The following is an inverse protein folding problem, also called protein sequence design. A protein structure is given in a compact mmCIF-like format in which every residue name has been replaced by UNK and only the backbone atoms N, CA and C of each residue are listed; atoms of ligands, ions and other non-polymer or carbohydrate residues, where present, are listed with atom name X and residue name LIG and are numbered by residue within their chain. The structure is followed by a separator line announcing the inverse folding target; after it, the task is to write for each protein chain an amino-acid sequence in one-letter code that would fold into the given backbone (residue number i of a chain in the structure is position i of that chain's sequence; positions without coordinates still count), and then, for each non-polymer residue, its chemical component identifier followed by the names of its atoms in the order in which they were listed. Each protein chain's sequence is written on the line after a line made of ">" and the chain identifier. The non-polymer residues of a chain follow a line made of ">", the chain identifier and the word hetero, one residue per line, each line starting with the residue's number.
data_IF_005199640175
#
_entry.id   IF_005199640175
#
_cell.length_a   1.000
_cell.length_b   1.000
_cell.length_c   1.000
_cell.angle_alpha   90.00
_cell.angle_beta   90.00
_cell.angle_gamma   90.00
#
_symmetry.space_group_name_H-M   'P 1'
#
loop_
_entity.id
_entity.type
_entity.pdbx_description
1 polymer ?
#
# COMPACT_ATOMS: atom_id res chain seq x y z
N UNK A 1 0.53 -1.23 -11.30
CA UNK A 1 0.02 -2.45 -10.84
C UNK A 1 0.29 -2.53 -8.84
N UNK A 2 1.53 -2.25 -8.78
CA UNK A 2 2.09 -2.35 -7.27
C UNK A 2 1.41 -1.78 -6.03
N UNK A 3 0.43 -0.75 -5.88
CA UNK A 3 0.13 -0.11 -4.73
C UNK A 3 -1.27 -1.14 -4.41
N UNK A 4 -2.45 -1.38 -5.43
CA UNK A 4 -3.28 -1.78 -5.32
C UNK A 4 -3.17 -3.13 -4.35
N UNK A 5 -2.17 -3.93 -4.81
CA UNK A 5 -1.59 -5.32 -4.97
C UNK A 5 -0.97 -5.32 -3.50
N UNK A 6 -0.59 -4.13 -2.94
CA UNK A 6 -0.18 -4.36 -1.40
C UNK A 6 -1.12 -4.27 -0.33
N UNK A 7 -2.13 -3.63 -0.43
CA UNK A 7 -3.70 -3.97 0.56
C UNK A 7 -4.23 -4.91 0.39
N UNK A 8 -4.70 -5.83 -0.41
CA UNK A 8 -5.31 -7.00 -0.79
C UNK A 8 -4.31 -7.94 -0.04
N UNK A 9 -3.03 -7.94 0.06
CA UNK A 9 -2.33 -9.31 0.03
C UNK A 9 -2.40 -8.95 2.00
N UNK A 10 -2.41 -8.25 2.48
CA UNK A 10 -2.75 -7.88 3.72
C UNK A 10 -4.02 -7.97 4.10
N UNK A 11 -5.04 -7.84 3.80
CA UNK A 11 -6.02 -8.13 3.96
C UNK A 11 -6.06 -9.58 4.00
N UNK A 12 -6.19 -10.16 3.23
CA UNK A 12 -6.63 -11.57 2.91
C UNK A 12 -5.86 -12.62 3.70
N UNK A 13 -4.30 -12.35 4.16
CA UNK A 13 -3.52 -13.13 5.14
C UNK A 13 -4.17 -12.52 6.18
N UNK A 14 -4.61 -11.33 6.59
CA UNK A 14 -5.29 -11.34 8.45
C UNK A 14 -6.29 -11.53 8.53
N UNK A 15 -7.14 -11.89 7.20
CA UNK A 15 -8.24 -12.63 7.52
C UNK A 15 -8.20 -14.11 7.24
N UNK A 16 -7.31 -14.55 6.56
CA UNK A 16 -7.09 -16.30 6.18
C UNK A 16 -5.98 -16.55 6.04
N UNK A 17 -5.23 -17.04 7.06
CA UNK A 17 -3.98 -17.32 7.13
C UNK A 17 -3.23 -18.57 6.42
N UNK A 18 -4.21 -19.71 5.86
CA UNK A 18 -4.06 -20.42 5.16
C UNK A 18 -4.58 -20.69 3.15
N UNK A 19 -5.20 -19.14 2.46
CA UNK A 19 -5.30 -18.86 1.66
C UNK A 19 -4.21 -18.24 0.70
N UNK A 20 -4.13 -19.56 -0.40
CA UNK A 20 -2.89 -19.08 -1.44
C UNK A 20 -3.49 -17.16 -1.88
N UNK A 21 -2.73 -16.56 -1.75
CA UNK A 21 -2.43 -15.12 -2.44
C UNK A 21 -3.61 -15.22 -4.00
N UNK A 22 -5.07 -14.58 -3.59
CA UNK A 22 -5.70 -14.68 -4.88
C UNK A 22 -5.48 -13.71 -6.02
N UNK A 23 -5.86 -14.19 -7.31
CA UNK A 23 -5.28 -13.15 -8.36
C UNK A 23 -5.96 -12.19 -8.42
N UNK A 24 -6.81 -11.66 -7.77
CA UNK A 24 -7.58 -10.49 -8.19
C UNK A 24 -7.76 -9.62 -6.91
N UNK A 25 -6.85 -8.84 -6.26
CA UNK A 25 -6.63 -8.19 -5.26
C UNK A 25 -7.76 -7.08 -4.49
N UNK A 26 -7.68 -6.48 -5.89
CA UNK A 26 -8.64 -5.28 -6.31
C UNK A 26 -10.02 -5.71 -6.01
N UNK A 27 -10.94 -7.07 -6.15
CA UNK A 27 -11.71 -7.17 -6.61
C UNK A 27 -12.68 -7.57 -4.48
N UNK A 28 -11.40 -8.55 -4.09
CA UNK A 28 -11.38 -9.03 -2.97
C UNK A 28 -11.51 -7.49 -1.43
N UNK A 29 -10.76 -6.33 -2.00
CA UNK A 29 -11.01 -5.48 -1.48
C UNK A 29 -12.09 -4.35 -1.61
N UNK A 30 -12.86 -4.71 -3.04
CA UNK A 30 -14.12 -4.56 -3.58
C UNK A 30 -15.41 -5.13 -2.63
N UNK A 31 -14.93 -6.12 -2.21
CA UNK A 31 -16.23 -7.20 -1.64
C UNK A 31 -16.37 -6.68 -0.41
N UNK A 32 -15.01 -6.29 0.39
CA UNK A 32 -14.83 -5.98 1.60
C UNK A 32 -15.30 -4.84 1.59
N UNK A 33 -15.62 -3.49 0.76
CA UNK A 33 -16.24 -2.39 1.27
C UNK A 33 -17.66 -2.45 1.12
N UNK A 34 -17.94 -3.56 -0.01
CA UNK A 34 -19.40 -3.64 -0.33
C UNK A 34 -20.03 -4.30 1.15
N UNK A 35 -19.55 -5.54 1.62
CA UNK A 35 -19.79 -5.92 3.19
C UNK A 35 -20.07 -4.76 4.23
N UNK A 36 -19.08 -4.21 4.46
CA UNK A 36 -18.78 -2.70 5.29
C UNK A 36 -19.90 -1.67 5.14
N UNK A 37 -20.51 -1.25 3.63
CA UNK A 37 -21.34 -0.56 3.42
C UNK A 37 -22.38 -1.00 4.05
N UNK A 38 -22.77 -2.20 4.18
CA UNK A 38 -24.26 -2.92 4.71
C UNK A 38 -24.60 -2.61 6.23
N UNK A 39 -23.37 -2.03 7.10
CA UNK A 39 -23.47 -2.24 8.25
C UNK A 39 -23.59 -0.85 9.04
N UNK A 40 -22.90 -0.38 8.14
CA UNK A 40 -22.62 1.32 8.51
C UNK A 40 -23.62 2.08 7.50
N UNK A 41 -23.89 3.37 7.75
CA UNK A 41 -24.94 4.42 7.04
C UNK A 41 -23.84 5.07 6.17
N UNK A 42 -22.78 5.43 6.61
CA UNK A 42 -21.20 5.74 5.46
C UNK A 42 -20.42 5.11 5.77
N UNK A 43 -19.32 5.29 4.77
CA UNK A 43 -18.62 4.45 4.67
C UNK A 43 -17.58 5.19 4.00
N UNK A 44 -16.29 5.95 4.62
CA UNK A 44 -15.63 6.68 3.66
C UNK A 44 -13.85 5.97 4.00
N UNK A 45 -13.60 5.60 2.60
CA UNK A 45 -12.01 5.40 1.95
C UNK A 45 -10.97 5.91 1.82
N UNK A 46 -10.40 6.23 2.39
CA UNK A 46 -9.24 6.99 2.61
C UNK A 46 -8.03 6.85 1.98
N UNK A 47 -7.75 7.00 0.97
CA UNK A 47 -5.87 6.88 0.58
C UNK A 47 -5.51 8.19 -0.06
N UNK A 48 -3.80 7.64 0.44
CA UNK A 48 -2.68 8.96 0.29
C UNK A 48 -2.34 9.15 -1.25
N UNK A 49 -2.56 9.99 -1.98
CA UNK A 49 -2.45 9.76 -3.21
C UNK A 49 -3.30 8.88 -4.29
N UNK A 50 -4.29 8.35 -3.63
CA UNK A 50 -5.49 7.19 -4.59
C UNK A 50 -5.47 8.02 -6.14
N UNK A 51 -5.40 9.46 -6.24
CA UNK A 51 -5.89 10.31 -7.62
C UNK A 51 -5.17 9.45 -8.12
N UNK A 52 -4.05 9.44 -8.05
CA UNK A 52 -2.63 9.56 -9.07
C UNK A 52 -2.69 7.85 -9.45
N UNK A 53 -3.55 6.91 -9.03
CA UNK A 53 -3.02 5.56 -9.22
C UNK A 53 -4.18 4.36 -8.81
N UNK A 54 -4.57 4.58 -7.34
CA UNK A 54 -5.77 3.55 -6.96
C UNK A 54 -6.92 3.28 -7.32
N UNK A 55 -7.27 4.58 -7.54
CA UNK A 55 -8.83 5.04 -7.60
C UNK A 55 -8.92 4.95 -9.19
N UNK A 56 -8.28 4.82 -10.12
CA UNK A 56 -8.54 4.13 -11.61
C UNK A 56 -8.40 2.71 -12.11
N UNK A 57 -8.15 1.75 -11.17
CA UNK A 57 -8.44 0.69 -10.39
C UNK A 57 -9.39 0.17 -10.45
N UNK A 58 -10.25 0.84 -8.98
CA UNK A 58 -11.57 1.13 -8.42
C UNK A 58 -12.85 1.31 -9.59
N UNK A 59 -12.48 2.67 -9.63
CA UNK A 59 -13.07 3.01 -10.74
C UNK A 59 -13.36 2.03 -12.11
N UNK A 60 -12.37 1.40 -12.82
CA UNK A 60 -12.54 0.18 -14.23
C UNK A 60 -13.39 -0.85 -13.14
N UNK A 61 -13.11 -1.38 -11.98
CA UNK A 61 -13.86 -2.49 -11.39
C UNK A 61 -15.56 -2.24 -11.08
N UNK A 62 -15.87 -0.77 -10.80
CA UNK A 62 -17.07 -0.79 -10.75
C UNK A 62 -17.54 0.03 -11.92
N UNK A 63 -17.38 0.25 -13.25
CA UNK A 63 -17.51 0.28 -14.24
C UNK A 63 -17.74 -1.32 -15.69
N UNK A 64 -16.99 -2.09 -14.34
CA UNK A 64 -17.29 -3.53 -15.64
C UNK A 64 -17.63 -4.54 -14.80
N UNK A 65 -18.04 -4.28 -13.37
CA UNK A 65 -18.37 -5.66 -12.87
C UNK A 65 -19.06 -5.38 -11.68
N UNK A 66 -20.02 -4.24 -12.13
CA UNK A 66 -21.25 -3.92 -10.62
C UNK A 66 -22.18 -2.92 -11.91
N UNK A 67 -23.33 -3.19 -11.04
CA UNK A 67 -23.91 -1.95 -12.05
C UNK A 67 -24.38 -1.22 -11.47
N UNK A 68 -23.47 -0.56 -10.40
CA UNK A 68 -23.07 1.30 -9.84
C UNK A 68 -22.94 2.09 -11.11
N UNK A 69 -23.62 3.49 -10.50
CA UNK A 69 -23.07 4.26 -11.55
C UNK A 69 -22.57 5.58 -10.26
N UNK A 70 -20.91 5.56 -10.60
CA UNK A 70 -20.52 6.16 -9.69
C UNK A 70 -20.63 7.76 -9.93
N UNK A 71 -20.76 8.46 -8.73
CA UNK A 71 -20.42 10.04 -9.16
C UNK A 71 -18.94 10.21 -8.89
N UNK A 72 -18.18 11.20 -9.65
CA UNK A 72 -17.07 11.82 -9.44
C UNK A 72 -16.67 12.69 -9.69
N UNK A 73 -15.98 13.57 -8.82
CA UNK A 73 -14.82 14.61 -8.93
C UNK A 73 -13.91 13.83 -9.53
N UNK A 74 -13.28 14.76 -10.63
CA UNK A 74 -12.34 14.57 -11.55
C UNK A 74 -10.73 16.03 -11.38
N UNK A 75 -9.88 15.90 -11.62
CA UNK A 75 -8.99 17.00 -12.41
C UNK A 75 -8.26 16.64 -13.12
N UNK A 76 -8.95 16.84 -14.29
CA UNK A 76 -8.37 16.04 -15.93
C UNK A 76 -8.38 14.74 -15.75
N UNK A 77 -7.30 13.83 -15.33
CA UNK A 77 -7.70 12.36 -15.48
C UNK A 77 -7.69 11.51 -13.93
N UNK A 78 -7.46 12.62 -13.13
CA UNK A 78 -7.54 12.25 -11.73
C UNK A 78 -8.33 12.19 -11.05
N UNK A 79 -9.01 10.84 -10.56
CA UNK A 79 -10.18 11.12 -9.52
C UNK A 79 -9.67 11.24 -8.27
N UNK A 80 -10.50 12.46 -8.05
CA UNK A 80 -10.28 12.74 -6.73
C UNK A 80 -11.33 12.34 -5.80
N UNK A 81 -12.01 12.34 -5.96
CA UNK A 81 -13.54 11.58 -5.24
C UNK A 81 -14.49 11.04 -5.98
N UNK A 82 -14.92 9.47 -5.65
CA UNK A 82 -15.56 8.99 -6.05
C UNK A 82 -16.48 8.42 -5.15
N UNK A 83 -18.05 8.60 -5.87
CA UNK A 83 -19.02 8.29 -4.88
C UNK A 83 -20.06 6.98 -5.22
N UNK A 84 -20.35 6.17 -3.98
CA UNK A 84 -21.06 4.93 -4.76
C UNK A 84 -22.14 4.47 -3.72
N UNK A 85 -23.63 4.96 -3.93
CA UNK A 85 -24.45 5.07 -2.84
C UNK A 85 -24.19 6.02 -2.05
N UNK A 86 -23.58 5.24 -0.56
CA UNK A 86 -23.08 5.27 1.00
C UNK A 86 -21.55 5.39 1.04
N UNK A 87 -21.21 4.77 -0.16
CA UNK A 87 -19.26 5.10 0.04
C UNK A 87 -18.83 5.81 -0.67
N UNK A 88 -17.74 6.25 -0.18
CA UNK A 88 -17.09 7.76 -0.45
C UNK A 88 -15.62 7.24 -0.38
N UNK A 89 -14.83 7.02 -1.83
CA UNK A 89 -13.12 6.75 -1.92
C UNK A 89 -12.86 8.21 -2.28
N UNK A 90 -12.10 8.89 -1.19
CA UNK A 90 -11.53 10.39 -1.07
C UNK A 90 -10.27 9.94 -1.00
N UNK A 91 -9.25 11.11 -1.56
CA UNK A 91 -7.76 11.30 -2.15
C UNK A 91 -7.42 12.40 -1.07
N UNK A 92 -6.75 11.86 0.19
CA UNK A 92 -6.17 12.82 1.00
C UNK A 92 -5.34 13.53 0.61
N UNK A 93 -4.25 13.21 -0.56
CA UNK A 93 -3.34 14.35 -0.92
C UNK A 93 -4.05 15.85 -1.84
N UNK A 94 -5.51 16.24 -1.90
CA UNK A 94 -5.75 17.39 -2.03
C UNK A 94 -5.83 18.09 -0.86
N UNK A 95 -6.02 17.56 0.51
CA UNK A 95 -6.34 17.95 1.73
C UNK A 95 -4.64 18.41 2.63
N UNK A 96 -3.70 17.06 1.97
CA UNK A 96 -2.36 17.14 2.72
C UNK A 96 -1.23 17.25 1.35
N UNK A 97 -0.81 18.10 0.85
CA UNK A 97 -0.78 18.25 -0.59
C UNK A 97 1.32 18.16 0.43
N UNK A 98 1.57 16.63 0.90
CA UNK A 98 3.14 16.66 1.05
C UNK A 98 3.13 14.91 1.00
N UNK A 99 4.41 14.74 1.38
CA UNK A 99 4.34 13.40 1.59
C UNK A 99 3.64 12.33 2.61
N UNK A 100 3.52 11.20 2.09
CA UNK A 100 3.14 10.43 3.68
C UNK A 100 3.72 10.69 4.78
N UNK A 101 4.55 10.70 4.39
CA UNK A 101 6.10 10.76 5.02
C UNK A 101 6.38 11.85 5.77
N UNK A 102 5.58 12.74 5.46
CA UNK A 102 5.90 14.21 6.17
C UNK A 102 5.09 14.35 7.42
N UNK A 103 3.48 13.49 6.72
CA UNK A 103 2.32 13.77 7.98
C UNK A 103 2.85 13.79 9.17
N UNK A 104 3.61 12.40 10.46
CA UNK A 104 4.11 12.67 11.57
C UNK A 104 4.37 13.86 12.55
N UNK A 105 5.42 14.30 11.34
CA UNK A 105 6.42 15.41 11.75
C UNK A 105 5.32 16.82 11.63
N UNK A 106 4.18 17.10 10.45
CA UNK A 106 3.45 17.87 10.37
C UNK A 106 2.19 17.81 11.47
N UNK A 107 2.18 17.14 12.10
CA UNK A 107 1.25 16.80 13.43
C UNK A 107 1.10 16.82 14.54
N UNK A 108 3.16 17.00 14.88
CA UNK A 108 3.79 16.68 16.03
C UNK A 108 3.24 15.40 16.52
N UNK A 109 2.78 14.43 15.76
CA UNK A 109 3.08 13.03 16.08
C UNK A 109 3.97 11.86 16.39
N UNK A 110 4.24 11.41 17.76
CA UNK A 110 5.37 10.51 17.56
C UNK A 110 5.88 9.60 16.18
N UNK A 111 6.92 9.91 15.99
CA UNK A 111 7.39 9.13 15.20
C UNK A 111 7.40 7.84 15.25
N UNK A 112 6.72 7.57 13.90
CA UNK A 112 6.86 6.15 13.34
C UNK A 112 7.97 5.53 14.06
N UNK A 113 7.93 4.53 14.85
CA UNK A 113 9.28 3.26 14.58
C UNK A 113 9.88 3.18 13.54
N UNK A 114 10.98 3.66 13.02
CA UNK A 114 11.72 3.43 11.72
C UNK A 114 12.15 2.24 11.61
N UNK A 115 11.20 1.72 10.78
CA UNK A 115 11.17 0.33 10.69
C UNK A 115 11.62 0.26 8.83
N UNK A 116 13.29 -0.07 9.10
CA UNK A 116 13.80 -0.68 7.80
C UNK A 116 13.36 0.20 6.83
N UNK A 117 14.22 -0.95 5.59
CA UNK A 117 13.58 -0.63 3.87
C UNK A 117 13.37 -1.64 3.75
N UNK A 118 12.26 -1.88 2.86
CA UNK A 118 11.71 -2.96 2.28
C UNK A 118 11.98 -3.25 1.07
N UNK A 119 12.95 -4.52 0.06
CA UNK A 119 12.82 -4.48 -1.08
C UNK A 119 11.83 -4.91 -1.97
N UNK A 120 11.60 -3.96 -2.71
CA UNK A 120 10.27 -3.81 -3.63
C UNK A 120 10.48 -4.82 -4.71
N UNK A 121 11.56 -5.02 -5.34
CA UNK A 121 11.69 -5.78 -6.59
C UNK A 121 11.55 -7.30 -5.74
N UNK A 122 12.09 -7.43 -4.79
CA UNK A 122 12.43 -8.87 -4.31
C UNK A 122 11.10 -9.30 -3.89
N UNK A 123 9.79 -8.64 -3.79
CA UNK A 123 8.49 -9.32 -3.91
C UNK A 123 8.19 -9.94 -5.26
N UNK A 124 8.79 -11.49 -5.55
CA UNK A 124 8.29 -12.36 -6.52
C UNK A 124 7.20 -13.31 -5.87
N UNK A 125 6.76 -14.20 -6.86
CA UNK A 125 6.43 -15.56 -6.55
C UNK A 125 7.30 -16.31 -5.74
N UNK A 126 8.25 -16.47 -6.50
CA UNK A 126 9.37 -16.71 -6.21
C UNK A 126 10.07 -17.05 -4.84
N UNK A 127 9.95 -15.54 -4.29
CA UNK A 127 10.68 -15.47 -2.70
C UNK A 127 9.13 -14.84 -1.88
N UNK A 128 8.42 -15.76 -1.70
CA UNK A 128 7.51 -15.48 -1.09
C UNK A 128 7.57 -16.43 0.22
N UNK A 129 8.53 -17.38 0.43
CA UNK A 129 8.94 -18.31 1.49
C UNK A 129 10.38 -17.71 1.82
N UNK A 130 11.14 -16.61 0.84
CA UNK A 130 12.34 -16.87 1.36
C UNK A 130 12.85 -16.35 3.18
N UNK A 131 13.96 -17.17 3.62
CA UNK A 131 14.45 -16.78 4.77
C UNK A 131 15.95 -17.49 4.68
N UNK A 132 16.37 -15.81 4.71
CA UNK A 132 17.68 -15.58 4.67
C UNK A 132 18.52 -14.83 4.93
N UNK A 133 19.69 -14.59 4.25
CA UNK A 133 20.63 -13.19 4.25
C UNK A 133 19.88 -12.01 3.62
N UNK A 134 20.36 -11.05 4.03
CA UNK A 134 19.39 -9.48 3.50
C UNK A 134 19.87 -9.39 2.00
N UNK A 135 18.45 -9.30 1.45
CA UNK A 135 18.44 -8.76 0.11
C UNK A 135 19.55 -7.68 -0.64
N UNK A 136 19.90 -8.34 -1.45
CA UNK A 136 21.04 -7.37 -2.28
C UNK A 136 20.37 -5.63 -2.35
N UNK A 137 20.97 -4.52 -2.46
CA UNK A 137 20.50 -2.86 -2.71
C UNK A 137 19.58 -2.69 -3.73
N UNK A 138 20.53 -3.56 -4.88
CA UNK A 138 19.47 -3.36 -6.08
C UNK A 138 17.89 -3.68 -6.04
N UNK A 139 17.50 -4.50 -5.32
CA UNK A 139 15.64 -4.68 -5.08
C UNK A 139 15.53 -3.72 -3.87
N UNK A 140 15.74 -2.82 -3.42
CA UNK A 140 15.19 -2.20 -2.58
C UNK A 140 15.10 -0.34 -3.80
N UNK A 141 15.56 -0.39 -5.15
CA UNK A 141 14.78 0.88 -6.05
C UNK A 141 15.70 1.83 -5.73
N UNK A 142 16.75 1.44 -5.31
CA UNK A 142 17.94 2.94 -4.82
C UNK A 142 17.90 3.95 -5.41
N UNK A 143 17.83 3.84 -7.43
CA UNK A 143 17.85 5.09 -8.06
C UNK A 143 16.65 6.14 -7.48
N UNK A 144 15.59 5.28 -7.52
CA UNK A 144 14.10 6.31 -6.28
C UNK A 144 14.25 7.38 -5.48
N UNK A 145 15.98 7.12 -4.85
CA UNK A 145 16.05 7.76 -3.65
C UNK A 145 16.94 8.96 -3.40
N UNK A 146 16.21 9.83 -2.90
CA UNK A 146 16.93 11.30 -2.48
C UNK A 146 18.23 10.69 -2.22
N UNK A 147 19.05 11.66 -2.32
CA UNK A 147 20.76 11.70 -2.13
C UNK A 147 21.18 11.07 -0.28
N UNK A 148 20.23 12.09 0.51
CA UNK A 148 20.03 11.95 1.65
C UNK A 148 19.81 10.52 2.57
N UNK A 149 18.24 10.39 1.63
CA UNK A 149 17.65 9.19 2.28
C UNK A 149 18.42 7.59 1.40
N UNK A 150 19.62 7.94 0.51
CA UNK A 150 20.55 6.73 -0.08
C UNK A 150 21.25 6.57 0.99
N UNK A 151 22.45 7.43 1.54
CA UNK A 151 22.84 7.51 2.49
C UNK A 151 22.24 6.97 3.84
N UNK A 152 21.64 7.36 4.10
CA UNK A 152 20.59 6.67 5.39
C UNK A 152 20.48 5.14 5.13
N UNK A 153 19.61 4.90 3.87
CA UNK A 153 19.54 3.79 3.46
C UNK A 153 21.15 2.43 3.59
N UNK A 154 22.07 2.99 2.97
CA UNK A 154 23.37 1.91 2.68
C UNK A 154 23.78 2.39 3.96
N UNK A 155 23.59 3.19 5.00
CA UNK A 155 24.46 2.23 6.11
C UNK A 155 23.66 1.47 6.63
N UNK A 156 22.06 1.89 7.20
CA UNK A 156 21.10 0.69 7.34
C UNK A 156 21.52 -0.79 6.50
N UNK A 157 21.17 -0.66 5.59
CA UNK A 157 22.02 -2.04 4.96
C UNK A 157 22.96 -2.93 4.96
N UNK A 158 24.25 -2.17 4.72
CA UNK A 158 25.49 -2.23 5.26
C UNK A 158 25.28 -2.84 7.21
N UNK A 159 24.72 -2.26 8.06
CA UNK A 159 25.13 -2.87 9.08
C UNK A 159 23.79 -4.01 9.49
N UNK A 160 22.97 -4.06 8.87
CA UNK A 160 22.28 -5.57 8.60
C UNK A 160 22.84 -6.61 8.28
N UNK A 161 24.01 -6.34 6.78
CA UNK A 161 24.60 -6.85 6.56
C UNK A 161 25.72 -7.82 7.45
N UNK A 162 26.32 -6.76 8.12
CA UNK A 162 27.43 -6.92 9.15
C UNK A 162 27.23 -7.61 9.99
N UNK A 163 25.87 -7.28 10.69
CA UNK A 163 25.18 -8.45 12.07
C UNK A 163 24.35 -9.53 11.67
N UNK A 164 24.57 -9.95 9.88
CA UNK A 164 24.62 -11.32 9.95
C UNK A 164 22.77 -11.61 9.57
N UNK A 165 22.10 -10.05 9.81
CA UNK A 165 20.47 -10.42 9.83
C UNK A 165 20.41 -11.40 9.00
N UNK A 166 18.47 -12.49 9.76
CA UNK A 166 17.93 -13.20 8.96
C UNK A 166 16.84 -12.65 8.31
N UNK A 167 16.76 -12.29 7.36
CA UNK A 167 15.53 -11.49 6.40
C UNK A 167 14.37 -12.99 6.09
N UNK A 168 13.50 -12.75 6.90
CA UNK A 168 12.28 -13.57 6.69
C UNK A 168 11.26 -13.21 5.82
N UNK A 169 10.97 -13.11 4.56
CA UNK A 169 10.20 -12.22 3.53
C UNK A 169 8.78 -12.30 4.14
N UNK A 170 7.94 -13.17 4.70
CA UNK A 170 6.75 -12.87 4.92
C UNK A 170 6.34 -11.83 6.10
N UNK A 171 7.14 -12.05 6.96
CA UNK A 171 7.49 -11.39 8.28
C UNK A 171 7.67 -10.01 7.79
N UNK A 172 8.64 -10.17 7.01
CA UNK A 172 8.94 -8.26 6.75
C UNK A 172 8.04 -7.60 6.18
N UNK A 173 7.12 -8.08 5.06
CA UNK A 173 6.02 -7.90 4.47
C UNK A 173 4.97 -7.24 5.25
N UNK A 174 4.41 -8.18 6.05
CA UNK A 174 3.33 -8.08 6.60
C UNK A 174 4.12 -6.64 8.19
N UNK A 175 5.10 -6.76 8.42
CA UNK A 175 5.49 -5.84 9.56
C UNK A 175 5.94 -4.60 8.80
N UNK A 176 6.39 -4.23 7.06
CA UNK A 176 6.55 -2.91 6.68
C UNK A 176 4.74 -2.68 6.39
N UNK A 177 3.43 -3.52 6.02
CA UNK A 177 2.37 -2.44 5.69
C UNK A 177 1.67 -2.18 7.21
N UNK A 178 1.88 -2.66 8.51
CA UNK A 178 1.48 -2.17 9.42
C UNK A 178 2.66 -1.24 10.24
N UNK A 179 3.37 -0.94 9.40
CA UNK A 179 4.28 0.23 10.18
C UNK A 179 3.86 1.49 9.57
#
# INVERSE_FOLDING_TARGET
>A
LFRVHRWCRLLSKLQHPHESISARPCVQFMDYVMDVRKRFKNVCVVAHNGQGFDFQFILKYVLEQTQFTPELIMRGTKVILMELDNVRFIDSLSYFPMALSALPKAFDLPPEKKKGYFPHLFNTLANQNYVGPIPSKEYYSPDSMFEKTYKDFENWHNDQTVQNVVFDFQKELVEYCIS
#
